data_IF_422211605523
#
_entry.id   IF_422211605523
#
_cell.length_a   1.000
_cell.length_b   1.000
_cell.length_c   1.000
_cell.angle_alpha   90.00
_cell.angle_beta   90.00
_cell.angle_gamma   90.00
#
_symmetry.space_group_name_H-M   'P 1'
#
loop_
_entity.id
_entity.type
_entity.pdbx_description
1 polymer ?
#
# COMPACT_ATOMS: atom_id res chain seq x y z
N UNK A 1 17.02 7.11 -45.72
CA UNK A 1 16.13 7.43 -44.72
C UNK A 1 15.69 5.91 -44.16
N UNK A 2 15.78 5.13 -43.24
CA UNK A 2 15.52 3.76 -42.56
C UNK A 2 14.48 3.49 -42.66
N UNK A 3 14.42 2.70 -43.15
CA UNK A 3 13.10 1.58 -43.08
C UNK A 3 13.37 0.56 -41.57
N UNK A 4 12.11 1.07 -41.35
CA UNK A 4 12.21 0.18 -39.43
C UNK A 4 10.91 -1.02 -39.55
N UNK A 5 12.11 -2.01 -39.76
CA UNK A 5 11.83 -3.26 -39.15
C UNK A 5 10.33 -3.40 -38.79
N UNK A 6 9.96 -4.67 -38.99
CA UNK A 6 9.31 -5.95 -39.42
C UNK A 6 9.28 -5.80 -37.32
N UNK A 7 8.29 -6.11 -36.61
CA UNK A 7 7.70 -6.97 -35.81
C UNK A 7 6.46 -7.37 -35.92
N UNK A 8 6.30 -8.46 -35.77
CA UNK A 8 4.84 -8.86 -35.81
C UNK A 8 4.17 -8.86 -34.71
N UNK A 9 3.16 -8.14 -34.65
CA UNK A 9 2.14 -8.12 -33.73
C UNK A 9 0.80 -9.23 -34.32
N UNK A 10 1.37 -10.57 -34.20
CA UNK A 10 0.22 -12.00 -34.52
C UNK A 10 -0.82 -11.75 -33.67
N UNK A 11 -1.72 -10.88 -34.36
CA UNK A 11 -3.62 -11.17 -33.81
C UNK A 11 -4.04 -11.75 -34.38
N UNK A 12 -3.46 -13.64 -32.78
CA UNK A 12 -4.39 -14.13 -33.78
C UNK A 12 -5.64 -14.10 -33.41
N UNK A 13 -6.50 -14.41 -34.45
CA UNK A 13 -7.69 -14.47 -34.68
C UNK A 13 -7.92 -16.15 -33.91
N UNK A 14 -8.62 -15.40 -32.39
CA UNK A 14 -9.60 -16.27 -31.94
C UNK A 14 -10.68 -16.67 -32.48
N UNK A 15 -10.51 -17.73 -33.53
CA UNK A 15 -12.43 -18.15 -33.52
C UNK A 15 -12.77 -19.21 -33.12
N UNK A 16 -13.66 -18.71 -31.73
CA UNK A 16 -14.23 -20.15 -31.32
C UNK A 16 -14.96 -20.53 -32.11
N UNK A 17 -15.21 -22.01 -31.71
CA UNK A 17 -15.90 -22.83 -32.80
C UNK A 17 -17.30 -22.65 -32.03
N UNK A 18 -18.69 -22.67 -32.09
CA UNK A 18 -19.79 -22.70 -31.51
C UNK A 18 -20.16 -24.30 -32.30
N UNK A 19 -19.73 -25.48 -31.38
CA UNK A 19 -20.26 -26.59 -31.65
C UNK A 19 -21.85 -26.65 -31.96
N UNK A 20 -22.75 -27.41 -32.61
CA UNK A 20 -24.08 -27.34 -32.72
C UNK A 20 -24.80 -28.53 -31.73
N UNK A 21 -25.72 -28.08 -31.60
CA UNK A 21 -26.40 -29.72 -30.69
C UNK A 21 -25.75 -30.05 -29.48
N UNK A 22 -26.72 -29.01 -28.68
CA UNK A 22 -27.28 -30.23 -27.49
C UNK A 22 -28.46 -29.39 -27.16
N UNK A 23 -30.08 -30.05 -26.71
CA UNK A 23 -30.94 -29.54 -26.25
C UNK A 23 -30.83 -29.62 -24.36
N UNK A 24 -29.98 -28.65 -23.93
CA UNK A 24 -30.61 -28.64 -22.79
C UNK A 24 -29.89 -26.93 -22.41
N UNK A 25 -30.50 -25.98 -22.35
CA UNK A 25 -30.05 -24.91 -22.09
C UNK A 25 -29.29 -24.60 -20.51
N UNK A 26 -27.75 -24.80 -21.70
CA UNK A 26 -26.90 -24.71 -20.81
C UNK A 26 -26.72 -22.84 -20.72
N UNK A 27 -26.63 -22.78 -19.13
CA UNK A 27 -27.53 -21.29 -18.80
C UNK A 27 -25.96 -20.83 -18.43
N UNK A 28 -25.79 -19.85 -19.59
CA UNK A 28 -24.63 -18.96 -20.10
C UNK A 28 -24.68 -17.72 -19.00
N UNK A 29 -24.00 -16.97 -18.87
CA UNK A 29 -24.21 -15.40 -17.76
C UNK A 29 -24.43 -14.49 -18.80
N UNK A 30 -25.62 -13.89 -18.78
CA UNK A 30 -25.71 -12.52 -19.28
C UNK A 30 -26.00 -11.33 -18.22
N UNK A 31 -25.20 -10.57 -18.68
CA UNK A 31 -26.00 -9.14 -18.35
C UNK A 31 -27.17 -8.54 -18.66
N UNK A 32 -27.92 -8.01 -17.95
CA UNK A 32 -29.49 -7.02 -18.81
C UNK A 32 -29.08 -5.77 -19.55
N UNK A 33 -29.54 -5.59 -20.66
CA UNK A 33 -29.69 -4.73 -21.72
C UNK A 33 -29.72 -3.27 -20.89
N UNK A 34 -28.85 -2.13 -21.47
CA UNK A 34 -28.59 -0.84 -20.42
C UNK A 34 -30.07 -0.20 -20.01
N UNK A 35 -30.62 -0.38 -20.21
CA UNK A 35 -31.85 0.47 -19.69
C UNK A 35 -33.08 -0.48 -18.18
N UNK A 36 -32.50 -1.54 -18.24
CA UNK A 36 -32.53 -2.78 -16.98
C UNK A 36 -30.95 -3.37 -16.20
N UNK A 37 -30.20 -2.47 -16.49
CA UNK A 37 -28.81 -3.36 -16.12
C UNK A 37 -28.57 -2.79 -14.34
N UNK A 38 -28.88 -1.19 -13.86
CA UNK A 38 -28.77 -1.46 -12.69
C UNK A 38 -30.36 -0.72 -12.32
N UNK A 39 -30.63 -0.52 -11.10
CA UNK A 39 -31.61 -0.07 -10.17
C UNK A 39 -31.01 1.49 -9.32
N UNK A 40 -31.09 2.80 -9.94
CA UNK A 40 -30.20 3.51 -9.02
C UNK A 40 -31.19 3.95 -7.63
N UNK A 41 -30.92 3.35 -6.76
CA UNK A 41 -31.58 4.43 -5.53
C UNK A 41 -30.85 5.51 -4.91
N UNK A 42 -31.76 6.64 -5.07
CA UNK A 42 -30.87 8.35 -4.85
C UNK A 42 -31.18 8.11 -2.99
N UNK A 43 -29.92 8.59 -2.55
CA UNK A 43 -29.84 8.75 -1.11
C UNK A 43 -29.60 10.32 -1.36
N UNK A 44 -31.18 10.64 -0.30
CA UNK A 44 -30.72 11.93 -0.22
C UNK A 44 -30.21 12.42 1.10
N UNK A 45 -28.99 13.24 1.36
CA UNK A 45 -28.27 13.38 2.55
C UNK A 45 -27.73 14.50 2.10
N UNK A 46 -27.76 15.21 4.16
CA UNK A 46 -26.91 16.62 4.05
C UNK A 46 -25.22 16.01 3.66
N UNK A 47 -25.15 17.36 2.72
CA UNK A 47 -23.53 17.41 2.25
C UNK A 47 -22.91 17.41 2.80
N UNK A 48 -23.00 17.63 4.05
CA UNK A 48 -22.25 18.17 5.38
C UNK A 48 -21.64 17.02 6.10
N UNK A 49 -22.62 16.29 6.43
CA UNK A 49 -22.71 15.23 7.15
C UNK A 49 -22.12 14.40 6.95
N UNK A 50 -22.36 13.87 5.60
CA UNK A 50 -21.59 12.76 4.67
C UNK A 50 -20.17 13.26 4.17
N UNK A 51 -19.94 14.52 3.93
CA UNK A 51 -18.65 14.64 3.92
C UNK A 51 -17.72 14.45 5.09
N UNK A 52 -18.39 14.59 6.43
CA UNK A 52 -17.88 14.46 7.85
C UNK A 52 -17.99 13.46 8.10
N UNK A 53 -18.44 12.14 7.56
CA UNK A 53 -19.13 10.83 8.04
C UNK A 53 -17.46 9.95 7.31
N UNK A 54 -16.75 10.82 6.20
CA UNK A 54 -15.95 10.28 5.20
C UNK A 54 -14.38 10.43 5.57
N UNK A 55 -14.25 11.52 6.30
CA UNK A 55 -13.15 11.93 7.07
C UNK A 55 -12.57 10.90 7.71
N UNK A 56 -11.64 9.87 7.65
CA UNK A 56 -11.01 9.09 7.96
C UNK A 56 -10.24 9.45 8.92
N UNK A 57 -9.27 9.17 10.15
CA UNK A 57 -8.35 8.90 10.99
C UNK A 57 -6.97 9.58 9.88
N UNK A 58 -7.08 9.64 8.70
CA UNK A 58 -5.66 9.96 8.49
C UNK A 58 -4.52 10.73 8.77
N UNK A 59 -5.64 12.19 9.19
CA UNK A 59 -4.88 13.14 9.58
C UNK A 59 -3.80 12.76 10.89
N UNK A 60 -4.91 12.42 11.57
CA UNK A 60 -4.25 11.85 13.00
C UNK A 60 -3.22 10.97 13.04
N UNK A 61 -3.20 10.11 11.81
CA UNK A 61 -1.92 9.19 11.95
C UNK A 61 -0.63 9.94 11.21
N UNK A 62 -0.94 10.83 10.50
CA UNK A 62 -0.18 11.61 9.81
C UNK A 62 0.78 12.70 11.07
N UNK A 63 -0.19 13.18 11.87
CA UNK A 63 0.66 13.45 12.75
C UNK A 63 1.33 13.11 14.07
N UNK A 64 0.72 11.62 14.16
CA UNK A 64 1.54 10.94 15.36
C UNK A 64 2.87 10.28 14.77
N UNK A 65 3.05 10.27 13.18
CA UNK A 65 4.18 10.34 12.77
C UNK A 65 4.97 10.96 12.74
N UNK A 66 4.99 12.49 12.39
CA UNK A 66 5.80 13.39 12.77
C UNK A 66 6.12 13.74 14.22
N UNK A 67 5.23 13.40 14.61
CA UNK A 67 5.30 13.89 16.49
C UNK A 67 6.64 12.28 16.57
N UNK A 68 6.33 11.18 16.42
CA UNK A 68 7.32 9.95 16.69
C UNK A 68 8.59 10.23 16.07
N UNK A 69 8.80 10.89 14.98
CA UNK A 69 10.12 10.92 14.25
C UNK A 69 10.70 12.00 14.90
N UNK A 70 10.03 13.38 15.42
CA UNK A 70 10.51 14.08 16.41
C UNK A 70 11.01 13.68 17.62
N UNK A 71 10.25 12.87 17.84
CA UNK A 71 10.76 11.88 19.46
C UNK A 71 12.01 11.20 19.07
N UNK A 72 12.26 10.30 17.99
CA UNK A 72 13.40 9.37 17.71
C UNK A 72 15.33 10.76 17.93
N UNK A 73 14.42 11.86 17.08
CA UNK A 73 15.66 12.95 16.60
C UNK A 73 15.98 13.72 18.25
N UNK A 74 15.49 13.73 18.66
CA UNK A 74 15.28 14.45 20.37
C UNK A 74 15.92 13.36 20.79
N UNK A 75 15.73 12.18 21.18
CA UNK A 75 16.31 11.04 22.13
C UNK A 75 17.68 10.63 21.64
N UNK A 76 18.05 10.71 20.26
CA UNK A 76 18.62 10.17 19.66
C UNK A 76 20.13 11.08 19.93
N UNK A 77 20.05 12.76 19.97
CA UNK A 77 20.57 13.40 20.47
C UNK A 77 21.66 13.10 22.00
N UNK A 78 20.55 12.18 22.75
CA UNK A 78 21.09 12.19 24.10
C UNK A 78 21.62 11.11 24.20
N UNK A 79 20.76 9.80 23.23
CA UNK A 79 21.53 8.07 23.15
C UNK A 79 23.05 8.17 22.58
N UNK A 80 22.58 8.56 21.57
CA UNK A 80 23.95 8.19 20.00
C UNK A 80 25.30 8.79 21.34
N UNK A 81 25.78 9.36 22.26
CA UNK A 81 26.84 9.26 23.13
C UNK A 81 27.18 7.88 23.98
N UNK A 82 25.90 7.88 24.41
CA UNK A 82 26.07 6.45 25.27
C UNK A 82 26.01 5.01 24.79
N UNK A 83 25.88 4.79 23.23
CA UNK A 83 25.62 3.57 22.50
C UNK A 83 27.21 3.54 21.69
N UNK A 84 27.80 4.72 21.49
CA UNK A 84 29.04 5.06 20.88
C UNK A 84 29.96 3.77 21.54
N UNK A 85 30.53 3.05 20.62
CA UNK A 85 31.39 2.02 20.83
C UNK A 85 32.90 2.42 21.90
N UNK A 86 32.87 3.71 21.20
CA UNK A 86 34.41 4.17 22.20
C UNK A 86 33.69 4.30 23.66
N UNK A 87 32.91 5.59 23.62
CA UNK A 87 32.47 5.47 25.26
C UNK A 87 32.50 4.52 25.71
N UNK A 88 31.56 3.38 25.47
CA UNK A 88 31.31 2.01 25.73
C UNK A 88 31.99 1.40 26.76
N UNK A 89 33.45 1.00 25.34
CA UNK A 89 34.64 0.92 26.07
C UNK A 89 35.54 1.01 26.82
N UNK A 90 34.99 2.65 26.81
CA UNK A 90 35.77 3.47 28.11
C UNK A 90 35.44 2.95 29.29
N UNK A 91 34.29 3.42 29.85
CA UNK A 91 33.08 2.84 31.00
C UNK A 91 33.29 1.16 30.93
N UNK A 92 33.37 0.67 29.93
CA UNK A 92 33.67 -0.60 30.28
C UNK A 92 35.62 -1.08 30.68
N UNK A 93 36.49 -0.43 30.70
CA UNK A 93 37.61 -0.44 30.82
C UNK A 93 37.70 0.16 32.71
N UNK A 94 37.16 1.63 32.74
CA UNK A 94 37.57 2.08 34.11
C UNK A 94 36.29 1.14 35.02
N UNK A 95 34.97 0.35 34.46
CA UNK A 95 34.43 -0.36 35.81
C UNK A 95 35.38 -1.91 36.51
N UNK A 96 35.70 -2.24 35.08
CA UNK A 96 36.52 -4.00 35.30
C UNK A 96 37.75 -4.31 34.90
N UNK A 97 38.88 -3.09 34.51
CA UNK A 97 40.39 -2.98 34.07
C UNK A 97 41.06 -2.68 35.58
N UNK A 98 40.41 -1.40 35.52
CA UNK A 98 41.18 -0.75 37.13
C UNK A 98 41.04 -1.66 38.29
N UNK A 99 39.82 -2.48 37.94
CA UNK A 99 39.58 -3.72 39.22
C UNK A 99 40.28 -4.88 39.31
N UNK A 100 40.99 -5.28 38.70
CA UNK A 100 41.91 -6.45 38.18
C UNK A 100 43.23 -6.29 38.29
N UNK A 101 43.90 -5.40 38.49
CA UNK A 101 45.30 -4.83 38.74
C UNK A 101 45.80 -5.12 40.14
N UNK A 102 45.48 -6.48 40.55
CA UNK A 102 46.14 -6.69 41.71
C UNK A 102 47.31 -7.49 41.77
#
# INVERSE_FOLDING_TARGET
MVQRDNHQIIVRNYSYIISSDNDNPSTQVRFAEDNDLCEVHRMVQWSYAYQQARKGPWEEYARDRDRFSKRIKDLESVLSPVFDSQHRESVYNKIFKDSVTC
#
